data_IF_562615516286
#
_entry.id   IF_562615516286
#
_cell.length_a   1.000
_cell.length_b   1.000
_cell.length_c   1.000
_cell.angle_alpha   90.00
_cell.angle_beta   90.00
_cell.angle_gamma   90.00
#
_symmetry.space_group_name_H-M   'P 1'
#
loop_
_entity.id
_entity.type
_entity.pdbx_description
1 polymer ?
#
# COMPACT_ATOMS: atom_id res chain seq x y z
N UNK A 1 4.56 -16.64 7.76
CA UNK A 1 4.12 -14.92 7.63
C UNK A 1 5.73 -14.45 7.27
N UNK A 2 5.49 -14.02 5.98
CA UNK A 2 6.34 -13.20 5.36
C UNK A 2 6.31 -12.10 6.44
N UNK A 3 7.47 -11.68 6.63
CA UNK A 3 7.88 -10.57 7.64
C UNK A 3 8.55 -9.51 6.69
N UNK A 4 7.73 -7.79 6.66
CA UNK A 4 8.26 -7.19 6.06
C UNK A 4 9.67 -6.48 6.87
N UNK A 5 11.05 -7.19 5.82
CA UNK A 5 12.32 -7.14 6.65
C UNK A 5 12.90 -5.43 6.03
N UNK A 6 12.17 -5.19 5.08
CA UNK A 6 12.31 -3.65 4.67
C UNK A 6 11.73 -2.45 5.73
N UNK A 7 11.99 -1.96 6.27
CA UNK A 7 12.13 -0.82 7.18
C UNK A 7 11.25 0.31 6.65
N UNK A 8 11.38 0.89 5.26
CA UNK A 8 10.73 1.60 4.44
C UNK A 8 9.00 0.97 3.86
N UNK A 9 9.44 -0.15 3.88
CA UNK A 9 8.01 -0.96 3.22
C UNK A 9 7.25 -1.18 4.60
N UNK A 10 7.57 -1.16 5.98
CA UNK A 10 6.79 -1.25 7.25
C UNK A 10 6.28 -0.07 7.43
N UNK A 11 7.27 1.07 7.64
CA UNK A 11 6.54 2.33 7.70
C UNK A 11 5.41 2.80 6.80
N UNK A 12 6.09 2.66 5.52
CA UNK A 12 4.49 2.69 4.52
C UNK A 12 3.54 2.06 4.91
N UNK A 13 3.67 0.91 4.79
CA UNK A 13 2.39 0.19 5.56
C UNK A 13 1.93 0.51 6.35
N UNK A 14 2.32 1.03 7.83
CA UNK A 14 1.35 1.60 8.67
C UNK A 14 0.91 2.85 8.19
N UNK A 15 1.36 3.86 7.19
CA UNK A 15 0.42 4.88 6.63
C UNK A 15 -0.46 4.65 6.16
N UNK A 16 -1.03 3.09 5.53
CA UNK A 16 -1.94 2.97 4.80
C UNK A 16 -3.18 2.79 5.72
N UNK A 17 -3.03 3.39 7.42
CA UNK A 17 -3.89 3.10 8.35
C UNK A 17 -3.97 4.31 8.80
N UNK A 18 -3.43 5.57 8.21
CA UNK A 18 -3.39 7.17 8.86
C UNK A 18 -5.14 7.77 8.70
N UNK A 19 -5.27 8.47 9.40
CA UNK A 19 -6.88 8.83 9.68
C UNK A 19 -6.95 10.27 8.23
N UNK A 20 -5.80 10.49 7.91
CA UNK A 20 -5.87 11.73 6.67
C UNK A 20 -6.00 10.39 5.47
N UNK A 21 -6.94 10.75 4.24
CA UNK A 21 -6.85 9.88 3.73
C UNK A 21 -5.91 10.26 2.29
N UNK A 22 -5.57 11.01 2.08
CA UNK A 22 -4.47 12.13 1.33
C UNK A 22 -3.13 11.37 1.70
N UNK A 23 -2.95 10.51 3.44
CA UNK A 23 -1.91 10.29 3.60
C UNK A 23 -1.89 8.71 3.08
N UNK A 24 -2.94 7.78 3.53
CA UNK A 24 -3.14 6.81 3.04
C UNK A 24 -3.09 6.04 1.65
N UNK A 25 -3.43 7.19 0.71
CA UNK A 25 -3.36 7.30 -0.71
C UNK A 25 -2.10 7.67 -1.23
N UNK A 26 -1.02 8.51 -0.35
CA UNK A 26 0.20 8.46 -0.77
C UNK A 26 1.15 7.32 -0.86
N UNK A 27 0.70 6.72 1.18
CA UNK A 27 1.36 5.61 1.34
C UNK A 27 1.40 4.18 -0.06
N UNK A 28 0.45 3.78 -0.46
CA UNK A 28 -0.35 3.16 -1.70
C UNK A 28 0.59 3.15 -2.73
N UNK A 29 0.51 4.70 -2.97
CA UNK A 29 1.20 5.45 -4.17
C UNK A 29 2.86 5.13 -3.90
N UNK A 30 3.17 5.22 -2.96
CA UNK A 30 4.65 5.03 -2.69
C UNK A 30 5.33 3.54 -2.64
N UNK A 31 4.26 2.65 -2.25
CA UNK A 31 4.25 1.33 -2.59
C UNK A 31 4.74 0.64 -3.53
N UNK A 32 3.43 1.10 -4.43
CA UNK A 32 3.30 0.79 -6.06
C UNK A 32 4.81 1.14 -6.64
N UNK A 33 5.22 2.49 -6.62
CA UNK A 33 6.46 3.24 -7.20
C UNK A 33 7.70 2.08 -6.57
N UNK A 34 7.54 1.49 -5.35
CA UNK A 34 8.83 0.55 -4.82
C UNK A 34 8.83 -0.75 -5.50
N UNK A 35 7.30 -1.18 -6.02
CA UNK A 35 7.53 -2.32 -7.12
C UNK A 35 7.73 -3.67 -6.17
N UNK A 36 8.26 -4.77 -7.06
CA UNK A 36 8.45 -5.92 -5.70
C UNK A 36 8.79 -6.22 -4.82
N UNK A 37 9.61 -5.10 -4.48
CA UNK A 37 10.75 -4.66 -3.41
C UNK A 37 9.42 -4.26 -2.20
N UNK A 38 8.14 -4.54 -2.64
CA UNK A 38 7.15 -3.93 -1.55
C UNK A 38 5.90 -5.36 -1.77
N UNK A 39 6.39 -6.23 -2.37
CA UNK A 39 5.41 -7.70 -2.26
C UNK A 39 4.76 -8.07 -0.83
N UNK A 40 5.79 -7.61 0.21
CA UNK A 40 5.35 -7.92 1.85
C UNK A 40 4.26 -6.73 2.14
N UNK A 41 3.99 -5.94 1.60
CA UNK A 41 2.88 -4.69 1.91
C UNK A 41 1.57 -5.57 0.77
N UNK A 42 1.11 -6.32 0.20
CA UNK A 42 0.33 -7.13 -0.56
C UNK A 42 -1.29 -7.33 -0.16
N UNK A 43 -0.90 -8.13 1.06
CA UNK A 43 -2.15 -8.20 2.30
C UNK A 43 -2.68 -6.84 2.93
N UNK A 44 -2.24 -5.78 2.81
CA UNK A 44 -2.59 -4.40 3.40
C UNK A 44 -3.08 -3.45 2.93
N UNK A 45 -2.37 -3.35 1.11
CA UNK A 45 -2.98 -3.03 0.22
C UNK A 45 -4.37 -3.57 -0.46
N UNK A 46 -3.93 -4.99 -0.04
CA UNK A 46 -5.66 -5.18 -0.26
C UNK A 46 -7.10 -5.01 0.42
N UNK A 47 -6.66 -4.46 1.71
CA UNK A 47 -7.74 -3.99 2.49
C UNK A 47 -8.15 -2.39 2.06
N UNK A 48 -6.96 -2.00 1.86
CA UNK A 48 -7.10 -0.41 1.35
C UNK A 48 -8.27 -0.51 -0.29
N UNK A 49 -8.03 -1.53 -0.97
CA UNK A 49 -8.81 -1.51 -2.02
C UNK A 49 -10.59 -1.51 -1.72
N UNK A 50 -10.86 -1.50 -0.55
CA UNK A 50 -12.11 -1.04 -0.17
C UNK A 50 -12.12 0.11 0.98
N UNK A 51 -11.18 1.09 0.84
CA UNK A 51 -11.21 2.14 1.75
C UNK A 51 -12.46 3.48 1.20
N UNK A 52 -13.06 3.98 2.03
CA UNK A 52 -13.74 5.29 2.13
C UNK A 52 -13.80 6.04 0.87
N UNK A 53 -12.19 6.28 0.80
CA UNK A 53 -11.99 7.51 -0.55
C UNK A 53 -11.54 6.00 -1.45
N UNK A 54 -12.53 6.77 -2.42
CA UNK A 54 -12.38 6.30 -3.82
C UNK A 54 -10.88 6.25 -4.39
N UNK A 55 -9.73 7.35 -4.48
CA UNK A 55 -8.68 7.34 -4.81
C UNK A 55 -7.93 6.81 -3.58
N UNK A 56 -7.88 6.35 -2.52
CA UNK A 56 -7.16 5.55 -2.20
C UNK A 56 -7.79 3.75 -2.66
N UNK A 57 -9.15 3.97 -2.52
CA UNK A 57 -8.90 2.63 -3.40
C UNK A 57 -8.71 2.20 -4.91
N UNK A 58 -8.45 2.94 -5.54
CA UNK A 58 -7.79 3.27 -6.78
C UNK A 58 -6.25 3.03 -7.23
N UNK A 59 -5.92 4.07 -6.12
CA UNK A 59 -4.18 3.57 -6.03
C UNK A 59 -3.94 2.10 -5.09
N UNK A 60 -4.67 1.74 -4.36
CA UNK A 60 -4.70 0.42 -3.74
C UNK A 60 -4.39 -0.94 -4.79
N UNK A 61 -5.50 -0.62 -5.86
CA UNK A 61 -5.61 -1.45 -6.97
C UNK A 61 -4.33 -1.23 -7.71
N UNK A 62 -4.35 -0.67 -7.87
CA UNK A 62 -2.90 0.26 -9.29
C UNK A 62 -1.52 -0.81 -8.40
N UNK A 63 -1.63 -0.75 -7.13
CA UNK A 63 -0.56 -1.04 -6.52
C UNK A 63 -0.38 -2.46 -6.40
N UNK A 64 -1.70 -3.13 -5.97
CA UNK A 64 -1.53 -4.72 -6.48
C UNK A 64 -0.98 -5.20 -7.35
N UNK A 65 -2.08 -3.98 -8.67
CA UNK A 65 -1.25 -4.63 -10.41
C UNK A 65 0.01 -4.91 -10.47
N UNK A 66 0.80 -3.95 -9.84
CA UNK A 66 2.20 -3.44 -9.81
C UNK A 66 3.15 -4.13 -8.96
N UNK A 67 2.96 -5.01 -8.03
CA UNK A 67 3.15 -5.76 -7.30
C UNK A 67 3.69 -7.03 -7.15
N UNK A 68 2.40 -8.05 -8.34
CA UNK A 68 1.87 -8.76 -8.37
C UNK A 68 2.03 -9.22 -9.86
N UNK A 69 2.45 -8.46 -10.43
CA UNK A 69 3.54 -8.36 -12.12
C UNK A 69 5.02 -8.41 -11.66
#
# INVERSE_FOLDING_TARGET
MATIDDPLVAKLVCRLSDADSSVRRNAAGALRLLGRRASAALEALAQRTADEDPRVRSEAARALQRLSS
#
